data_IF_683743792917
#
_entry.id   IF_683743792917
#
_cell.length_a   1.000
_cell.length_b   1.000
_cell.length_c   1.000
_cell.angle_alpha   90.00
_cell.angle_beta   90.00
_cell.angle_gamma   90.00
#
_symmetry.space_group_name_H-M   'P 1'
#
loop_
_entity.id
_entity.type
_entity.pdbx_description
1 polymer ?
#
# COMPACT_ATOMS: atom_id res chain seq x y z
N UNK A 1 -5.69 36.31 20.43
CA UNK A 1 -5.81 37.07 19.17
C UNK A 1 -6.63 36.69 17.77
N UNK A 2 -7.35 37.15 17.26
CA UNK A 2 -8.34 37.02 16.29
C UNK A 2 -7.21 37.65 14.98
N UNK A 3 -6.82 37.08 14.13
CA UNK A 3 -5.95 37.68 13.22
C UNK A 3 -7.09 38.29 11.66
N UNK A 4 -6.99 39.78 11.94
CA UNK A 4 -8.35 40.06 10.50
C UNK A 4 -7.13 40.37 9.63
N UNK A 5 -7.74 40.44 8.28
CA UNK A 5 -7.00 41.04 6.97
C UNK A 5 -6.26 39.56 6.15
N UNK A 6 -6.45 38.20 6.77
CA UNK A 6 -6.01 37.18 6.11
C UNK A 6 -6.45 36.53 4.75
N UNK A 7 -5.99 36.03 3.54
CA UNK A 7 -7.19 35.43 2.72
C UNK A 7 -7.60 33.58 3.58
N UNK A 8 -8.33 33.27 3.16
CA UNK A 8 -8.81 32.00 3.33
C UNK A 8 -7.72 30.97 3.03
N UNK A 9 -6.44 31.53 2.55
CA UNK A 9 -5.22 30.27 2.32
C UNK A 9 -4.67 30.35 3.47
N UNK A 10 -4.41 31.84 3.99
CA UNK A 10 -3.27 32.00 4.57
C UNK A 10 -3.84 31.31 6.06
N UNK A 11 -5.24 31.63 6.39
CA UNK A 11 -5.87 30.88 7.33
C UNK A 11 -5.81 29.42 7.84
N UNK A 12 -5.64 28.65 6.63
CA UNK A 12 -5.66 27.35 6.68
C UNK A 12 -3.91 26.82 6.96
N UNK A 13 -3.07 27.88 6.07
CA UNK A 13 -1.60 27.33 6.42
C UNK A 13 -1.46 27.44 8.13
N UNK A 14 -2.22 29.03 8.87
CA UNK A 14 -1.82 29.02 10.17
C UNK A 14 -2.64 28.22 10.87
N UNK A 15 -3.82 27.54 10.78
CA UNK A 15 -4.75 26.33 11.44
C UNK A 15 -3.54 25.15 11.28
N UNK A 16 -2.74 24.76 10.65
CA UNK A 16 -2.31 23.87 10.34
C UNK A 16 -0.72 23.52 11.42
N UNK A 17 -0.38 24.65 11.54
CA UNK A 17 0.80 25.50 12.19
C UNK A 17 0.02 25.38 13.68
N UNK A 18 -1.18 25.11 13.89
CA UNK A 18 -1.28 25.40 15.49
C UNK A 18 -0.94 23.97 16.45
N UNK A 19 -0.20 24.86 17.43
CA UNK A 19 0.77 23.75 18.71
C UNK A 19 -0.27 24.40 19.65
N UNK A 20 -0.72 24.68 20.12
CA UNK A 20 -1.32 25.23 21.15
C UNK A 20 -2.70 25.24 22.20
N UNK A 21 -3.14 25.69 23.08
CA UNK A 21 -4.29 25.15 23.64
C UNK A 21 -5.51 24.48 23.25
N UNK A 22 -5.60 24.44 22.03
CA UNK A 22 -6.55 23.74 20.84
C UNK A 22 -6.46 21.99 21.03
N UNK A 23 -7.49 21.31 20.69
CA UNK A 23 -7.41 20.27 20.22
C UNK A 23 -6.46 19.96 18.97
N UNK A 24 -5.09 18.70 19.57
CA UNK A 24 -4.69 18.62 18.34
C UNK A 24 -4.89 18.35 17.00
N UNK A 25 -4.66 18.74 16.13
CA UNK A 25 -5.07 18.23 14.77
C UNK A 25 -4.56 16.66 14.63
N UNK A 26 -5.67 16.46 13.44
CA UNK A 26 -5.43 14.87 13.13
C UNK A 26 -4.09 15.01 12.04
N UNK A 27 -3.45 13.90 11.87
CA UNK A 27 -2.50 14.36 10.35
C UNK A 27 -3.44 14.32 9.31
N UNK A 28 -4.46 14.50 9.05
CA UNK A 28 -5.51 14.18 8.00
C UNK A 28 -5.99 15.69 7.66
N UNK A 29 -6.55 16.41 9.13
CA UNK A 29 -6.97 17.65 9.52
C UNK A 29 -6.00 18.49 8.94
N UNK A 30 -4.59 18.03 9.28
CA UNK A 30 -3.22 18.93 9.18
C UNK A 30 -3.09 19.25 7.74
N UNK A 31 -2.93 17.85 6.87
CA UNK A 31 -2.57 17.28 5.58
C UNK A 31 -3.50 18.15 4.90
N UNK A 32 -4.67 18.44 4.53
CA UNK A 32 -6.03 18.68 4.22
C UNK A 32 -6.25 20.81 4.32
N UNK A 33 -5.32 20.79 5.36
CA UNK A 33 -5.14 22.47 5.37
C UNK A 33 -4.24 23.21 4.94
N UNK A 34 -3.01 22.43 5.05
CA UNK A 34 -1.33 22.55 4.05
C UNK A 34 -2.02 22.56 2.72
N UNK A 35 -2.81 21.42 1.98
CA UNK A 35 -3.08 21.24 0.55
C UNK A 35 -3.83 22.68 0.42
N UNK A 36 -4.27 22.80 0.82
CA UNK A 36 -5.69 24.07 0.90
C UNK A 36 -5.03 25.11 1.00
N UNK A 37 -3.88 25.76 1.96
CA UNK A 37 -2.81 26.60 2.23
C UNK A 37 -2.29 26.98 0.85
N UNK A 38 -1.65 25.81 0.19
CA UNK A 38 -0.86 26.10 -1.21
C UNK A 38 0.38 25.54 -0.86
N UNK A 39 0.77 24.51 0.23
CA UNK A 39 1.85 24.12 0.67
C UNK A 39 2.38 23.74 -0.33
N UNK A 40 3.66 23.93 -1.18
CA UNK A 40 4.19 23.33 -2.02
C UNK A 40 4.56 22.00 -1.93
N UNK A 41 5.16 21.01 -0.92
CA UNK A 41 5.46 20.14 -0.33
C UNK A 41 4.42 19.13 -0.70
N UNK A 42 3.11 19.11 0.56
CA UNK A 42 2.09 18.89 0.29
C UNK A 42 1.10 18.66 -0.85
N UNK A 43 0.90 19.71 -1.67
CA UNK A 43 0.65 19.85 -3.06
C UNK A 43 1.07 18.95 -4.08
N UNK A 44 2.60 18.91 -3.93
CA UNK A 44 3.43 17.81 -4.75
C UNK A 44 3.13 16.46 -4.20
N UNK A 45 3.17 16.42 -2.94
CA UNK A 45 2.58 14.64 -2.39
C UNK A 45 1.41 14.54 -2.99
N UNK A 46 0.32 15.11 -3.06
CA UNK A 46 -1.08 15.24 -3.51
C UNK A 46 -0.82 14.77 -4.97
N UNK A 47 -0.06 15.30 -5.91
CA UNK A 47 -0.33 15.23 -7.02
C UNK A 47 0.54 13.90 -7.36
N UNK A 48 1.77 13.73 -6.81
CA UNK A 48 1.93 12.24 -7.08
C UNK A 48 1.43 11.00 -6.62
N UNK A 49 0.65 11.15 -5.42
CA UNK A 49 -0.59 9.95 -5.30
C UNK A 49 -1.76 9.84 -6.03
N UNK A 50 -2.09 11.08 -6.40
CA UNK A 50 -3.17 11.03 -7.89
C UNK A 50 -2.87 10.90 -8.91
N UNK A 51 -1.68 10.88 -8.99
CA UNK A 51 -0.96 10.31 -10.20
C UNK A 51 -0.81 8.58 -11.02
N UNK A 52 -1.17 8.22 -9.44
CA UNK A 52 -0.75 6.74 -9.59
C UNK A 52 -2.33 6.07 -9.28
N UNK A 53 -3.42 6.96 -8.86
CA UNK A 53 -4.72 6.58 -9.58
C UNK A 53 -5.07 6.57 -7.79
N UNK A 54 -4.63 6.93 -7.02
CA UNK A 54 -4.70 6.91 -5.54
C UNK A 54 -5.74 8.26 -4.84
N UNK A 55 -5.82 8.09 -3.86
CA UNK A 55 -6.88 9.44 -3.30
C UNK A 55 -5.98 9.70 -1.90
N UNK A 56 -5.80 10.97 -1.09
CA UNK A 56 -5.71 10.79 -0.23
C UNK A 56 -7.14 10.87 1.04
N UNK A 57 -6.98 9.99 2.01
CA UNK A 57 -8.68 9.85 3.06
C UNK A 57 -8.27 10.51 4.40
N UNK A 58 -8.35 11.78 4.14
CA UNK A 58 -7.96 12.54 5.50
C UNK A 58 -8.76 12.14 6.51
N UNK A 59 -9.88 11.29 6.50
CA UNK A 59 -11.03 10.67 7.39
C UNK A 59 -10.79 9.37 8.07
N UNK A 60 -9.34 9.06 7.31
CA UNK A 60 -9.50 7.16 7.19
C UNK A 60 -10.61 6.27 7.19
N UNK A 61 -11.73 7.02 6.59
CA UNK A 61 -12.46 5.66 6.14
C UNK A 61 -12.79 4.66 5.30
N UNK A 62 -11.40 4.53 4.65
CA UNK A 62 -10.97 2.84 3.99
C UNK A 62 -11.60 2.34 2.94
N UNK A 63 -12.06 3.50 2.26
CA UNK A 63 -12.49 3.28 1.00
C UNK A 63 -11.56 2.86 -0.15
N UNK A 64 -12.31 2.30 -1.64
CA UNK A 64 -11.46 1.88 -2.47
C UNK A 64 -10.33 2.80 -2.81
N UNK A 65 -8.84 2.57 -3.44
CA UNK A 65 -7.98 3.42 -3.90
C UNK A 65 -7.94 4.63 -2.84
N UNK A 66 -7.82 4.48 -1.54
CA UNK A 66 -7.72 5.57 -0.42
C UNK A 66 -6.50 5.63 0.31
N UNK A 67 -5.60 6.09 0.43
CA UNK A 67 -4.80 6.15 1.31
C UNK A 67 -5.06 7.13 2.43
N UNK A 68 -5.13 5.73 3.76
CA UNK A 68 -5.86 6.65 4.90
C UNK A 68 -4.03 6.68 5.98
N UNK A 69 -3.01 5.83 5.24
CA UNK A 69 -1.64 6.44 6.47
C UNK A 69 -1.24 7.68 5.87
N UNK A 70 -2.00 8.74 5.93
CA UNK A 70 -1.79 9.93 4.77
C UNK A 70 0.41 10.32 5.70
N UNK A 71 0.26 10.21 7.00
CA UNK A 71 1.57 10.91 7.65
C UNK A 71 2.59 9.77 7.54
N UNK A 72 2.57 8.31 7.26
CA UNK A 72 3.69 7.67 6.67
C UNK A 72 4.15 7.91 5.34
N UNK A 73 2.78 7.98 4.67
CA UNK A 73 3.42 8.46 3.13
C UNK A 73 3.44 9.18 3.20
N UNK A 74 3.55 10.23 3.05
CA UNK A 74 4.21 12.04 3.25
C UNK A 74 5.51 11.59 3.84
N UNK A 75 5.41 11.33 5.05
CA UNK A 75 7.09 10.85 5.67
C UNK A 75 7.69 10.35 4.81
N UNK A 76 7.38 9.30 4.12
CA UNK A 76 8.37 8.58 2.73
C UNK A 76 8.47 9.21 1.58
N UNK A 77 7.43 9.98 1.14
CA UNK A 77 7.36 11.06 0.31
C UNK A 77 8.81 11.58 -0.34
N UNK A 78 8.84 12.37 1.26
CA UNK A 78 9.76 13.53 1.29
C UNK A 78 11.32 12.90 1.29
N UNK A 79 11.82 11.43 2.07
CA UNK A 79 12.17 10.76 2.02
C UNK A 79 12.56 10.77 0.37
N UNK A 80 12.25 9.81 0.05
CA UNK A 80 12.76 8.96 -1.54
C UNK A 80 12.55 9.65 -2.49
N UNK A 81 11.47 11.34 -2.43
CA UNK A 81 11.03 11.90 -3.40
C UNK A 81 9.76 11.11 -4.04
N UNK A 82 9.49 11.72 -5.18
CA UNK A 82 8.35 11.63 -6.09
C UNK A 82 8.43 10.73 -7.33
N UNK A 83 9.80 9.90 -7.35
CA UNK A 83 9.89 8.81 -8.10
C UNK A 83 9.70 7.67 -7.86
N UNK A 84 10.72 7.64 -7.21
CA UNK A 84 10.57 6.17 -6.20
C UNK A 84 9.19 5.85 -5.28
N UNK A 85 8.72 7.11 -4.32
CA UNK A 85 7.62 6.91 -4.46
C UNK A 85 6.47 6.18 -5.10
N UNK A 86 5.93 7.48 -6.05
CA UNK A 86 5.40 6.46 -7.22
C UNK A 86 5.44 5.39 -7.76
N UNK A 87 6.77 5.14 -7.87
CA UNK A 87 6.81 4.02 -8.19
C UNK A 87 6.43 2.78 -7.93
N UNK A 88 6.89 3.08 -6.36
CA UNK A 88 6.81 2.14 -4.92
C UNK A 88 4.91 1.46 -5.41
N UNK A 89 4.17 2.90 -5.13
CA UNK A 89 2.67 2.52 -4.71
C UNK A 89 2.13 2.13 -6.38
N UNK A 90 2.52 2.34 -7.21
CA UNK A 90 2.14 1.91 -8.45
C UNK A 90 2.24 0.61 -8.51
N UNK A 91 3.22 -0.36 -7.91
CA UNK A 91 3.54 -1.93 -7.73
C UNK A 91 2.15 -2.24 -6.98
N UNK A 92 1.57 -1.59 -5.60
CA UNK A 92 0.56 -1.61 -5.38
C UNK A 92 -0.51 -1.72 -6.01
N UNK A 93 -1.22 -0.64 -6.59
CA UNK A 93 -2.02 -0.27 -7.50
C UNK A 93 -1.76 -1.62 -8.52
N UNK A 94 -0.81 -1.82 -9.40
CA UNK A 94 -0.44 -2.99 -10.34
C UNK A 94 -1.01 -3.89 -10.29
N UNK A 95 -0.98 -4.73 -8.85
CA UNK A 95 -1.40 -5.66 -8.29
C UNK A 95 -2.38 -5.83 -8.03
N UNK A 96 -3.35 -4.92 -7.87
CA UNK A 96 -4.84 -4.84 -7.77
C UNK A 96 -5.20 -5.52 -9.57
N UNK A 97 -4.75 -4.53 -10.12
CA UNK A 97 -5.22 -5.11 -11.51
C UNK A 97 -5.05 -5.97 -12.64
N UNK A 98 -3.91 -6.90 -11.96
CA UNK A 98 -3.83 -8.15 -12.12
C UNK A 98 -4.92 -8.67 -12.40
N UNK A 99 -5.79 -9.21 -13.29
CA UNK A 99 -6.56 -10.10 -13.98
C UNK A 99 -6.37 -11.31 -13.71
N UNK A 100 -6.95 -12.72 -13.29
CA UNK A 100 -6.27 -13.62 -12.79
C UNK A 100 -6.74 -13.91 -14.77
N UNK A 101 -6.06 -14.63 -15.36
CA UNK A 101 -6.97 -15.48 -16.63
C UNK A 101 -7.25 -16.60 -15.91
N UNK A 102 -8.76 -16.39 -15.95
CA UNK A 102 -9.67 -17.47 -16.04
C UNK A 102 -9.62 -18.35 -17.28
N UNK A 103 -9.22 -19.60 -17.25
CA UNK A 103 -9.37 -19.97 -18.59
C UNK A 103 -11.06 -19.99 -18.65
N UNK A 104 -11.72 -19.54 -19.67
CA UNK A 104 -12.66 -19.99 -19.71
C UNK A 104 -12.78 -20.59 -21.26
N UNK A 105 -13.26 -21.96 -21.70
CA UNK A 105 -13.54 -22.38 -22.54
C UNK A 105 -14.24 -21.09 -23.66
N UNK A 106 -14.35 -21.53 -25.09
CA UNK A 106 -14.81 -21.03 -25.99
C UNK A 106 -16.26 -20.86 -25.77
N UNK A 107 -17.31 -21.66 -25.28
CA UNK A 107 -18.24 -22.12 -24.96
C UNK A 107 -18.48 -21.23 -23.66
N UNK A 108 -17.92 -20.16 -23.16
CA UNK A 108 -18.43 -19.36 -21.57
C UNK A 108 -18.70 -20.22 -20.71
N UNK A 109 -18.71 -22.10 -20.57
CA UNK A 109 -18.96 -22.52 -19.29
C UNK A 109 -18.05 -22.79 -18.47
N UNK A 110 -18.33 -23.23 -17.04
CA UNK A 110 -17.41 -23.52 -16.04
C UNK A 110 -16.53 -24.57 -16.25
N UNK A 111 -15.50 -24.92 -16.67
CA UNK A 111 -14.63 -26.39 -16.77
C UNK A 111 -14.51 -26.64 -15.29
N UNK A 112 -15.46 -27.26 -14.86
CA UNK A 112 -15.35 -28.05 -13.62
C UNK A 112 -15.45 -29.51 -14.24
N UNK A 113 -14.24 -30.26 -14.99
CA UNK A 113 -14.56 -31.81 -15.38
C UNK A 113 -13.72 -32.75 -14.43
N UNK A 114 -14.25 -33.19 -13.13
CA UNK A 114 -14.18 -34.81 -12.92
C UNK A 114 -12.66 -34.84 -12.19
N UNK A 115 -12.69 -35.13 -11.09
CA UNK A 115 -12.19 -36.01 -10.34
C UNK A 115 -12.99 -37.37 -10.09
N UNK A 116 -12.02 -38.47 -10.51
CA UNK A 116 -13.15 -39.74 -10.45
C UNK A 116 -13.64 -39.91 -8.94
N UNK A 117 -13.90 -40.72 -9.17
CA UNK A 117 -15.47 -41.12 -8.09
C UNK A 117 -14.60 -42.50 -7.71
N UNK A 118 -13.35 -41.94 -6.41
CA UNK A 118 -13.54 -43.44 -5.97
C UNK A 118 -12.85 -42.68 -4.49
N UNK A 119 -13.06 -42.35 -3.26
CA UNK A 119 -12.38 -41.90 -2.22
C UNK A 119 -13.28 -41.68 -1.01
N UNK A 120 -13.53 -42.76 -0.60
CA UNK A 120 -14.36 -42.75 0.68
C UNK A 120 -13.31 -42.26 2.16
N UNK A 121 -13.76 -40.97 2.93
CA UNK A 121 -13.38 -41.09 3.76
C UNK A 121 -12.29 -39.62 3.47
N UNK A 122 -12.67 -38.20 3.39
CA UNK A 122 -11.73 -37.21 4.43
C UNK A 122 -12.74 -35.73 4.54
N UNK A 123 -12.94 -35.20 5.67
CA UNK A 123 -13.71 -34.24 5.65
C UNK A 123 -13.10 -33.66 4.80
N UNK A 124 -14.30 -32.61 4.09
CA UNK A 124 -13.59 -31.61 3.39
C UNK A 124 -12.83 -30.33 3.86
N UNK A 125 -11.54 -30.18 3.53
CA UNK A 125 -10.80 -29.19 4.15
C UNK A 125 -11.22 -27.97 4.03
N UNK A 126 -11.29 -26.75 5.04
CA UNK A 126 -11.98 -25.65 4.79
C UNK A 126 -11.58 -25.17 3.39
N UNK A 127 -12.89 -24.65 2.74
CA UNK A 127 -13.32 -24.13 1.62
C UNK A 127 -12.21 -23.01 1.47
N UNK A 128 -10.85 -23.23 0.79
CA UNK A 128 -10.44 -21.88 0.04
C UNK A 128 -11.01 -20.98 -0.43
N UNK A 129 -11.15 -19.91 0.36
CA UNK A 129 -12.50 -18.52 0.19
C UNK A 129 -11.91 -18.13 -1.45
N UNK A 130 -13.08 -18.23 -1.86
CA UNK A 130 -12.51 -17.31 -3.50
C UNK A 130 -11.78 -15.86 -3.47
N UNK A 131 -10.53 -16.19 -4.10
CA UNK A 131 -9.62 -15.18 -4.03
C UNK A 131 -10.63 -14.07 -4.25
N UNK A 132 -11.17 -12.75 -3.22
CA UNK A 132 -11.49 -11.69 -3.93
C UNK A 132 -10.27 -10.66 -4.52
N UNK A 133 -11.37 -10.44 -5.96
CA UNK A 133 -10.88 -9.40 -6.58
C UNK A 133 -10.67 -8.05 -5.85
N UNK A 134 -9.37 -7.79 -5.57
CA UNK A 134 -8.30 -7.22 -5.10
C UNK A 134 -8.58 -5.65 -5.35
N UNK A 135 -9.53 -4.88 -6.12
CA UNK A 135 -10.26 -3.81 -6.95
C UNK A 135 -10.26 -2.59 -5.86
N UNK A 136 -8.92 -2.15 -5.35
CA UNK A 136 -8.71 -1.03 -3.91
C UNK A 136 -9.09 -1.67 -2.62
N UNK A 137 -8.29 -2.50 -2.37
CA UNK A 137 -8.21 -3.28 -0.97
C UNK A 137 -7.71 -2.46 -0.10
N UNK A 138 -8.60 -1.79 0.78
CA UNK A 138 -8.04 -0.64 1.80
C UNK A 138 -7.01 -1.44 2.58
N UNK A 139 -6.94 -2.73 2.41
CA UNK A 139 -6.03 -3.51 3.44
C UNK A 139 -4.88 -3.59 3.01
N UNK A 140 -4.93 -3.14 1.46
CA UNK A 140 -3.42 -3.07 0.56
C UNK A 140 -2.41 -1.81 0.51
N UNK A 141 -2.98 -0.83 1.20
CA UNK A 141 -2.57 0.40 2.02
C UNK A 141 -2.19 0.97 3.35
N UNK A 142 -2.26 -0.33 3.81
CA UNK A 142 -1.71 0.51 5.48
C UNK A 142 -0.45 0.57 5.35
N UNK A 143 -0.39 0.78 6.43
CA UNK A 143 1.42 2.21 6.84
C UNK A 143 2.66 1.34 6.92
N UNK A 144 2.44 0.35 7.43
CA UNK A 144 3.20 -0.54 6.99
C UNK A 144 3.63 -1.90 5.78
N UNK A 145 2.44 -1.71 4.62
CA UNK A 145 2.32 -2.32 3.10
C UNK A 145 3.11 -1.01 2.50
N UNK A 146 3.14 0.00 2.40
CA UNK A 146 3.42 1.62 1.91
C UNK A 146 5.05 1.30 2.60
N UNK A 147 5.01 1.27 3.35
CA UNK A 147 6.65 1.45 4.13
C UNK A 147 7.53 0.38 3.47
N UNK A 148 6.82 -0.65 3.93
CA UNK A 148 7.50 -1.82 3.51
C UNK A 148 8.38 -2.22 1.69
N UNK A 149 6.88 -1.84 0.90
CA UNK A 149 7.07 -1.60 -0.68
C UNK A 149 8.15 -0.07 -1.02
N UNK A 150 7.74 0.56 -0.29
CA UNK A 150 8.62 2.25 -0.48
C UNK A 150 10.06 1.52 -0.20
N UNK A 151 10.29 0.93 0.60
CA UNK A 151 11.82 0.91 1.29
C UNK A 151 12.39 0.06 0.64
N UNK A 152 11.73 -1.65 -0.25
CA UNK A 152 12.23 -2.26 -1.09
C UNK A 152 12.33 -1.54 -2.19
N UNK A 153 11.72 -1.40 -2.93
CA UNK A 153 11.73 -0.56 -4.24
C UNK A 153 13.02 0.80 -4.01
N UNK A 154 13.28 1.42 -2.97
CA UNK A 154 14.44 2.15 -2.70
C UNK A 154 15.85 1.30 -2.94
N UNK A 155 16.04 0.11 -1.57
CA UNK A 155 16.94 -0.29 -1.57
C UNK A 155 17.53 -1.41 -2.70
N UNK A 156 16.41 -2.09 -3.27
CA UNK A 156 16.63 -2.74 -4.84
C UNK A 156 16.49 -1.81 -6.06
N UNK A 157 16.18 -0.33 -6.32
CA UNK A 157 16.02 0.43 -7.12
C UNK A 157 16.89 -0.13 -8.76
N UNK A 158 16.04 -0.38 -9.59
CA UNK A 158 17.09 -1.06 -11.06
C UNK A 158 17.69 -2.32 -10.68
N UNK A 159 17.44 -3.42 -9.20
CA UNK A 159 18.05 -4.59 -9.89
C UNK A 159 16.80 -5.37 -9.77
N UNK A 160 15.60 -4.85 -8.96
CA UNK A 160 14.47 -5.60 -9.04
C UNK A 160 13.71 -6.01 -10.48
N UNK A 161 12.72 -7.03 -10.23
CA UNK A 161 11.83 -6.88 -11.64
C UNK A 161 10.91 -6.89 -11.30
N UNK A 162 9.56 -5.60 -11.54
CA UNK A 162 8.80 -5.27 -11.58
C UNK A 162 7.46 -6.25 -11.65
N UNK A 163 7.32 -6.61 -12.91
CA UNK A 163 6.50 -7.63 -13.45
C UNK A 163 6.61 -8.99 -12.01
N UNK A 164 7.90 -9.11 -11.38
CA UNK A 164 7.48 -10.11 -10.31
C UNK A 164 7.78 -9.54 -8.91
N UNK A 165 7.57 -8.15 -8.25
CA UNK A 165 6.92 -7.90 -7.08
C UNK A 165 5.50 -7.90 -7.64
N UNK A 166 4.77 -7.28 -8.59
CA UNK A 166 3.53 -7.15 -8.80
C UNK A 166 2.70 -8.58 -8.62
N UNK A 167 3.44 -9.37 -9.73
CA UNK A 167 2.49 -10.86 -9.25
C UNK A 167 2.92 -11.48 -8.18
N UNK A 168 3.68 -11.55 -7.36
CA UNK A 168 4.30 -11.82 -5.82
C UNK A 168 3.36 -10.71 -5.36
N UNK A 169 2.89 -9.55 -5.20
CA UNK A 169 2.45 -9.02 -4.36
C UNK A 169 0.79 -9.39 -4.70
N UNK A 170 0.42 -9.28 -5.64
CA UNK A 170 -0.79 -10.07 -6.31
C UNK A 170 -1.52 -11.22 -5.57
N UNK A 171 -0.68 -12.11 -5.56
CA UNK A 171 -0.75 -13.27 -4.61
C UNK A 171 -1.13 -13.57 -3.08
N UNK A 172 -0.19 -12.68 -2.24
CA UNK A 172 -0.30 -12.83 -0.68
C UNK A 172 -1.40 -11.98 -0.74
N UNK A 173 -2.56 -11.87 0.41
CA UNK A 173 -2.87 -11.53 1.04
C UNK A 173 -2.75 -10.32 1.52
N UNK A 174 -3.36 -9.43 1.75
CA UNK A 174 -3.06 -7.83 1.65
C UNK A 174 -2.28 -7.64 3.57
N UNK A 175 -2.97 -8.82 4.08
CA UNK A 175 -2.65 -8.34 5.64
C UNK A 175 -1.44 -9.46 5.86
N UNK A 176 -1.12 -10.32 5.10
CA UNK A 176 0.37 -10.77 5.64
C UNK A 176 1.22 -9.76 6.21
N UNK A 177 2.13 -8.60 5.29
CA UNK A 177 3.25 -7.64 5.48
C UNK A 177 2.88 -6.96 6.91
N UNK A 178 1.75 -6.94 7.20
CA UNK A 178 1.21 -6.61 8.65
C UNK A 178 1.32 -7.47 9.74
N UNK A 179 0.66 -8.47 9.65
CA UNK A 179 0.51 -9.89 10.64
C UNK A 179 2.26 -10.36 11.20
N UNK A 180 2.44 -10.90 9.91
CA UNK A 180 3.93 -11.40 9.68
C UNK A 180 5.39 -10.45 10.33
N UNK A 181 5.13 -9.12 9.78
CA UNK A 181 5.83 -8.10 10.27
C UNK A 181 5.70 -7.94 11.28
N UNK A 182 4.25 -7.77 12.90
CA UNK A 182 4.00 -7.70 13.88
C UNK A 182 4.41 -9.03 14.83
N UNK A 183 4.77 -10.38 13.91
CA UNK A 183 4.75 -11.48 14.74
C UNK A 183 6.62 -11.61 14.92
N UNK A 184 7.09 -10.79 14.28
CA UNK A 184 9.18 -10.68 14.38
C UNK A 184 9.02 -9.83 15.88
N UNK A 185 8.32 -9.71 16.17
CA UNK A 185 8.28 -9.32 17.84
C UNK A 185 9.53 -7.93 17.40
N UNK A 186 10.64 -8.10 18.61
CA UNK A 186 11.79 -7.54 18.68
C UNK A 186 13.24 -7.59 17.69
N UNK A 187 12.86 -8.70 16.97
CA UNK A 187 14.04 -9.59 16.11
C UNK A 187 14.14 -8.54 15.23
N UNK A 188 13.48 -7.49 14.46
CA UNK A 188 13.72 -6.53 13.34
C UNK A 188 12.53 -5.47 13.79
N UNK A 189 13.85 -4.19 14.37
CA UNK A 189 13.17 -2.86 14.69
C UNK A 189 12.35 -2.47 13.37
N UNK A 190 11.40 -1.29 13.62
CA UNK A 190 10.88 -0.71 13.36
C UNK A 190 10.70 -0.84 11.89
N UNK A 191 10.79 0.02 10.49
CA UNK A 191 10.14 -0.48 9.29
C UNK A 191 11.04 -1.93 8.58
N UNK A 192 12.57 -2.21 9.30
CA UNK A 192 12.89 -3.39 8.77
C UNK A 192 12.24 -4.97 8.70
N UNK A 193 10.93 -4.64 9.23
CA UNK A 193 10.27 -5.97 9.85
C UNK A 193 9.12 -6.28 8.38
N UNK A 194 8.69 -5.01 7.81
CA UNK A 194 7.87 -5.14 7.12
C UNK A 194 8.47 -4.99 5.73
N UNK A 195 9.79 -4.04 5.30
CA UNK A 195 10.56 -4.82 4.52
C UNK A 195 11.03 -6.01 4.43
N UNK A 196 11.82 -6.78 5.14
CA UNK A 196 12.07 -8.43 5.70
C UNK A 196 10.55 -9.11 4.91
N UNK A 197 9.29 -8.28 5.16
CA UNK A 197 8.16 -9.61 5.05
C UNK A 197 8.49 -9.22 3.26
N UNK A 198 8.07 -7.82 2.32
CA UNK A 198 8.21 -7.58 1.28
C UNK A 198 9.49 -8.57 0.58
N UNK A 199 10.78 -8.16 1.02
CA UNK A 199 11.94 -9.00 0.12
C UNK A 199 12.12 -10.38 0.64
N UNK A 200 11.13 -11.12 1.04
CA UNK A 200 10.55 -12.54 1.78
C UNK A 200 9.41 -13.02 0.54
N UNK A 201 8.09 -12.13 0.05
CA UNK A 201 7.24 -12.29 -0.66
C UNK A 201 7.77 -11.74 -2.31
N UNK A 202 9.08 -11.07 -2.52
CA UNK A 202 9.63 -10.94 -3.66
C UNK A 202 10.23 -12.07 -4.36
N UNK A 203 11.38 -12.80 -3.49
CA UNK A 203 12.01 -13.96 -3.43
C UNK A 203 11.40 -15.19 -3.36
N UNK A 204 10.25 -15.44 -2.44
CA UNK A 204 9.70 -16.49 -2.42
C UNK A 204 10.45 -17.69 -2.47
N UNK A 205 9.68 -18.71 -3.01
CA UNK A 205 10.58 -20.26 -2.94
C UNK A 205 11.27 -20.04 -4.72
N UNK A 206 11.49 -19.19 -5.68
CA UNK A 206 12.05 -19.46 -6.84
C UNK A 206 13.92 -19.04 -6.71
N UNK A 207 14.44 -19.67 -7.36
CA UNK A 207 15.56 -19.50 -7.24
C UNK A 207 16.79 -18.51 -8.11
N UNK A 208 15.66 -18.50 -9.66
CA UNK A 208 16.06 -17.70 -10.13
C UNK A 208 15.69 -16.17 -9.91
N UNK A 209 16.42 -15.13 -10.27
CA UNK A 209 15.99 -13.62 -9.79
C UNK A 209 15.74 -13.25 -8.39
N UNK A 210 16.51 -14.16 -7.70
CA UNK A 210 16.45 -13.98 -6.28
C UNK A 210 17.12 -12.60 -6.28
N UNK A 211 16.80 -11.81 -5.14
CA UNK A 211 17.98 -10.47 -4.44
C UNK A 211 18.93 -10.77 -3.25
N UNK A 212 20.01 -10.57 -3.30
CA UNK A 212 20.33 -10.93 -1.19
C UNK A 212 19.90 -9.56 -1.00
N UNK A 213 19.79 -10.28 0.67
CA UNK A 213 19.71 -9.55 1.83
C UNK A 213 20.74 -8.09 1.97
N UNK A 214 20.02 -7.18 1.71
CA UNK A 214 21.17 -6.18 2.64
C UNK A 214 21.07 -5.16 3.43
N UNK A 215 20.17 -5.76 4.38
CA UNK A 215 19.62 -4.45 5.73
C UNK A 215 19.39 -5.55 6.93
#
# INVERSE_FOLDING_TARGET
IVYTGMTESEEALLFAQQTGESARLTPGDKMRAMIYGGDPECMAFLKATESVGLKLDYGQRRGKYRLGCIGTAFEEFKRVGADLYKEALSMIVAAWQLSRPHPVDETGRRSWRSAPVFASGCHPAPQKTAKRKRNGDPESLRAETVQGVVRFVELYHGEYDSRRLITRLHKTDPLTIYREGRAMGVNMAGYKKYLYQVYCIYNGSSKKKVLPMKF
#
